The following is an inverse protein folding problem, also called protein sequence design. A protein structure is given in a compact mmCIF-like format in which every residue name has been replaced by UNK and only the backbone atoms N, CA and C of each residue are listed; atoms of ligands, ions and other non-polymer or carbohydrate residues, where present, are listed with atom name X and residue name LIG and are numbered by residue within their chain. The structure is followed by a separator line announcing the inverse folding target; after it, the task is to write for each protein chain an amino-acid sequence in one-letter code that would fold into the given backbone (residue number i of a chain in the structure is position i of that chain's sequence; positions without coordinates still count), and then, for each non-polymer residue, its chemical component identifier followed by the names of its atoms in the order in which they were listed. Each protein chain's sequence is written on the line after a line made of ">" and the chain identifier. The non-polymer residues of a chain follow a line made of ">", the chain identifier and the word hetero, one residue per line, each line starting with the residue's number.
data_IF_908494732837
#
_entry.id   IF_908494732837
#
_cell.length_a   1.000
_cell.length_b   1.000
_cell.length_c   1.000
_cell.angle_alpha   90.00
_cell.angle_beta   90.00
_cell.angle_gamma   90.00
#
_symmetry.space_group_name_H-M   'P 1'
#
loop_
_entity.id
_entity.type
_entity.pdbx_description
1 polymer ?
#
# COMPACT_ATOMS: atom_id res chain seq x y z
N UNK A 1 -22.54 11.33 29.72
CA UNK A 1 -22.32 10.34 28.50
C UNK A 1 -22.28 10.61 26.99
N UNK A 2 -21.40 10.15 26.38
CA UNK A 2 -21.79 10.81 25.18
C UNK A 2 -22.10 8.77 24.30
N UNK A 3 -23.43 8.49 23.85
CA UNK A 3 -23.69 7.56 23.00
C UNK A 3 -23.03 7.44 22.45
N UNK A 4 -22.11 6.47 22.55
CA UNK A 4 -21.93 5.37 21.05
C UNK A 4 -22.51 4.86 20.10
N UNK A 5 -22.91 5.54 19.05
CA UNK A 5 -23.61 4.89 18.06
C UNK A 5 -23.16 3.92 17.56
N UNK A 6 -23.96 2.15 17.45
CA UNK A 6 -23.25 1.21 16.76
C UNK A 6 -22.91 1.23 15.03
N UNK A 7 -23.33 2.47 14.67
CA UNK A 7 -23.27 3.03 13.22
C UNK A 7 -22.12 3.06 12.27
N UNK A 8 -22.02 1.66 11.87
CA UNK A 8 -20.66 1.46 11.39
C UNK A 8 -20.07 2.46 10.27
N UNK A 9 -18.90 3.11 11.27
CA UNK A 9 -18.62 4.72 10.69
C UNK A 9 -17.91 4.21 8.98
N UNK A 10 -18.48 5.18 8.54
CA UNK A 10 -18.25 5.45 6.73
C UNK A 10 -16.90 5.22 6.50
N UNK A 11 -16.11 4.41 5.94
CA UNK A 11 -14.99 4.00 5.17
C UNK A 11 -15.25 5.08 4.24
N UNK A 12 -13.79 5.98 4.51
CA UNK A 12 -14.18 7.75 3.58
C UNK A 12 -13.98 7.00 2.00
N UNK A 13 -15.35 6.54 1.77
CA UNK A 13 -15.52 5.83 0.34
C UNK A 13 -14.93 7.09 -0.99
N UNK A 14 -14.94 8.77 -0.72
CA UNK A 14 -14.76 9.44 -1.51
C UNK A 14 -13.47 10.52 -1.46
N UNK A 15 -12.61 9.96 -0.56
CA UNK A 15 -11.39 11.18 0.04
C UNK A 15 -10.64 10.13 0.88
N UNK A 16 -10.53 9.03 1.06
CA UNK A 16 -9.55 8.01 1.77
C UNK A 16 -8.38 8.02 1.05
N UNK A 17 -7.86 7.94 -0.06
CA UNK A 17 -6.46 7.76 -0.70
C UNK A 17 -7.00 8.62 -1.91
N UNK A 18 -5.94 9.46 -1.74
CA UNK A 18 -6.00 10.80 -2.63
C UNK A 18 -4.65 9.95 -3.61
N UNK A 19 -4.89 9.30 -4.31
CA UNK A 19 -3.56 8.83 -5.36
C UNK A 19 -3.47 10.24 -6.71
N UNK A 20 -2.19 10.84 -5.84
CA UNK A 20 -1.92 12.15 -6.88
C UNK A 20 -0.82 12.07 -7.63
N UNK A 21 -0.71 11.06 -8.65
CA UNK A 21 0.04 10.12 -9.57
C UNK A 21 1.21 9.48 -8.92
N UNK A 22 0.76 7.90 -9.04
CA UNK A 22 1.65 7.18 -8.39
C UNK A 22 1.38 6.63 -7.29
N UNK A 23 1.23 5.58 -7.06
CA UNK A 23 1.32 4.58 -6.24
C UNK A 23 2.75 4.71 -5.73
N UNK A 24 3.57 5.62 -4.89
CA UNK A 24 4.77 5.31 -4.10
C UNK A 24 4.85 4.71 -3.17
N UNK A 25 5.53 4.53 -2.09
CA UNK A 25 5.91 3.73 -0.74
C UNK A 25 5.04 4.49 -0.19
N UNK A 26 5.43 5.90 -0.18
CA UNK A 26 3.94 6.97 0.89
C UNK A 26 2.65 6.89 0.77
N UNK A 27 2.15 6.47 -0.56
CA UNK A 27 0.99 6.30 -0.97
C UNK A 27 0.77 4.67 0.02
N UNK A 28 1.24 3.61 -0.32
CA UNK A 28 1.30 2.52 0.09
C UNK A 28 1.13 2.33 1.66
N UNK A 29 2.19 3.41 2.36
CA UNK A 29 1.74 3.30 3.81
C UNK A 29 0.78 4.22 4.69
N UNK A 30 0.32 4.93 3.92
CA UNK A 30 -0.61 5.51 4.07
C UNK A 30 -2.11 4.98 3.55
N UNK A 31 -2.14 3.77 2.65
CA UNK A 31 -3.11 2.84 2.66
C UNK A 31 -3.17 1.61 3.93
N UNK A 32 -1.78 1.18 4.05
CA UNK A 32 -1.60 0.19 5.07
C UNK A 32 -2.27 0.54 6.59
N UNK A 33 -1.86 2.46 6.52
CA UNK A 33 -2.25 2.84 7.87
C UNK A 33 -3.55 2.98 8.21
N UNK A 34 -4.82 3.21 7.07
CA UNK A 34 -5.92 3.36 6.87
C UNK A 34 -6.68 1.90 7.19
N UNK A 35 -6.35 1.14 6.61
CA UNK A 35 -6.52 -0.01 7.11
C UNK A 35 -6.26 -0.92 8.39
N UNK A 36 -4.98 0.06 9.27
CA UNK A 36 -5.22 -0.34 10.39
C UNK A 36 -4.04 -1.61 10.31
N UNK A 37 -3.28 -1.78 9.57
CA UNK A 37 -2.50 -2.75 9.24
C UNK A 37 -0.94 -2.00 10.10
N UNK A 38 0.16 -3.36 10.10
CA UNK A 38 1.42 -2.69 10.27
C UNK A 38 2.15 -2.38 9.16
N UNK A 39 3.22 -0.79 8.82
CA UNK A 39 3.70 -0.15 7.29
C UNK A 39 4.93 -1.17 7.81
N UNK A 40 5.78 -1.42 9.04
CA UNK A 40 7.48 -1.31 9.26
C UNK A 40 8.11 -2.33 8.13
N UNK A 41 7.15 -3.30 7.73
CA UNK A 41 7.58 -4.41 6.68
C UNK A 41 8.02 -3.72 5.33
N UNK A 42 7.10 -2.82 4.85
CA UNK A 42 6.72 -1.89 3.78
C UNK A 42 7.94 -1.18 3.72
N UNK A 43 8.60 -0.14 4.52
CA UNK A 43 9.39 0.45 4.73
C UNK A 43 10.58 0.09 4.15
N UNK A 44 11.24 -1.08 4.17
CA UNK A 44 12.71 -1.72 3.57
C UNK A 44 12.14 -1.88 2.23
N UNK A 45 10.44 -1.84 2.03
CA UNK A 45 11.09 -2.42 0.08
C UNK A 45 10.54 -0.39 -0.44
N UNK A 46 10.78 0.76 0.32
CA UNK A 46 10.87 1.64 -0.33
C UNK A 46 11.97 1.78 -1.70
N UNK A 47 12.93 1.54 -1.98
CA UNK A 47 13.89 1.47 -2.84
C UNK A 47 13.37 1.15 -4.10
N UNK A 48 12.78 -0.33 -4.02
CA UNK A 48 12.32 -1.39 -4.57
C UNK A 48 11.20 -0.40 -5.45
N UNK A 49 10.21 0.02 -4.76
CA UNK A 49 9.10 0.91 -5.37
C UNK A 49 9.46 1.73 -5.85
N UNK A 50 10.29 2.86 -5.42
CA UNK A 50 9.99 4.41 -6.28
C UNK A 50 10.96 4.91 -7.04
N UNK A 51 12.58 3.96 -6.63
CA UNK A 51 13.82 4.14 -7.44
C UNK A 51 13.88 2.74 -8.42
N UNK A 52 13.13 1.98 -8.39
CA UNK A 52 13.11 0.61 -9.26
C UNK A 52 11.87 0.73 -9.93
N UNK A 53 10.55 0.19 -9.49
CA UNK A 53 9.17 0.16 -9.75
C UNK A 53 8.87 1.26 -10.94
N UNK A 54 8.89 2.38 -9.51
CA UNK A 54 8.68 3.73 -10.49
C UNK A 54 9.26 4.35 -11.63
N UNK A 55 10.56 4.09 -11.63
CA UNK A 55 11.46 4.35 -12.51
C UNK A 55 11.66 3.81 -13.97
N UNK A 56 11.60 2.46 -13.79
CA UNK A 56 11.19 1.30 -15.09
C UNK A 56 9.84 1.30 -15.87
N UNK A 57 8.96 1.70 -15.08
CA UNK A 57 7.61 1.60 -15.66
C UNK A 57 7.55 3.12 -16.10
N UNK A 58 7.93 4.24 -15.38
CA UNK A 58 8.28 5.65 -16.42
C UNK A 58 9.26 6.01 -17.42
N UNK A 59 10.27 5.16 -17.46
CA UNK A 59 10.98 5.20 -18.76
C UNK A 59 10.36 4.43 -20.09
N UNK A 60 9.44 3.26 -19.59
CA UNK A 60 8.40 2.51 -20.63
C UNK A 60 7.53 3.24 -21.11
N UNK A 61 6.94 4.23 -19.84
CA UNK A 61 5.70 4.34 -20.04
C UNK A 61 5.76 5.97 -21.00
N UNK A 62 6.79 6.74 -21.10
CA UNK A 62 6.82 8.54 -21.41
C UNK A 62 8.41 7.71 -22.38
N UNK A 63 8.44 6.95 -22.72
CA UNK A 63 10.05 7.11 -23.44
C UNK A 63 10.04 5.84 -24.62
N UNK A 64 8.64 4.87 -24.06
CA UNK A 64 9.09 3.54 -24.86
C UNK A 64 9.57 2.16 -24.59
N UNK A 65 10.51 2.66 -24.34
CA UNK A 65 11.13 1.73 -23.90
C UNK A 65 11.97 1.20 -22.68
N UNK A 66 13.09 0.93 -22.00
CA UNK A 66 13.92 1.09 -20.94
C UNK A 66 15.23 0.60 -21.28
N UNK A 67 16.32 1.08 -22.32
CA UNK A 67 17.52 0.21 -22.53
C UNK A 67 18.28 -0.08 -21.27
N UNK A 68 18.10 0.19 -20.22
CA UNK A 68 19.29 0.17 -18.85
C UNK A 68 18.44 -1.50 -18.44
N UNK A 69 17.58 -2.05 -18.69
CA UNK A 69 16.63 -2.95 -17.70
C UNK A 69 16.30 -3.93 -18.42
N UNK A 70 17.22 -5.08 -17.80
CA UNK A 70 17.43 -6.61 -18.67
C UNK A 70 16.33 -7.67 -17.98
N UNK A 71 16.59 -8.78 -18.86
CA UNK A 71 15.53 -9.96 -18.21
C UNK A 71 16.06 -10.18 -16.70
N UNK A 72 16.62 -10.11 -16.17
CA UNK A 72 17.08 -10.79 -14.91
C UNK A 72 16.86 -9.25 -14.22
N UNK A 73 17.42 -8.43 -14.47
CA UNK A 73 16.59 -7.06 -13.53
C UNK A 73 15.03 -7.17 -13.67
N UNK A 74 14.11 -7.48 -14.50
CA UNK A 74 12.77 -7.69 -14.88
C UNK A 74 12.06 -8.60 -13.97
N UNK A 75 12.75 -9.48 -13.91
CA UNK A 75 12.66 -11.15 -13.44
C UNK A 75 12.57 -10.91 -11.50
N UNK A 76 13.74 -10.45 -11.18
CA UNK A 76 13.97 -10.07 -10.13
C UNK A 76 12.95 -8.78 -9.26
N UNK A 77 12.83 -7.69 -10.23
CA UNK A 77 12.04 -6.84 -9.89
C UNK A 77 10.72 -7.30 -9.53
N UNK A 78 10.28 -7.90 -10.43
CA UNK A 78 8.80 -8.59 -10.79
C UNK A 78 8.45 -9.67 -9.58
N UNK A 79 9.19 -10.56 -8.82
CA UNK A 79 9.37 -11.47 -8.11
C UNK A 79 9.58 -10.41 -6.71
N UNK A 80 10.41 -9.34 -6.94
CA UNK A 80 10.30 -8.40 -5.41
C UNK A 80 8.67 -7.70 -5.47
N UNK A 81 8.22 -7.44 -6.69
CA UNK A 81 6.59 -6.49 -6.89
C UNK A 81 5.28 -7.56 -6.18
N UNK A 82 5.22 -8.75 -6.60
CA UNK A 82 4.53 -9.74 -6.49
C UNK A 82 4.52 -10.10 -4.93
N UNK A 83 5.69 -10.48 -4.06
CA UNK A 83 6.16 -10.21 -2.60
C UNK A 83 5.24 -9.43 -2.17
N UNK A 84 5.19 -8.13 -2.53
CA UNK A 84 5.04 -6.79 -1.94
C UNK A 84 3.08 -7.11 -1.89
N UNK A 85 2.82 -7.64 -2.89
CA UNK A 85 1.28 -7.55 -3.57
C UNK A 85 0.95 -8.57 -2.37
N UNK A 86 1.56 -9.78 -2.60
CA UNK A 86 1.38 -11.20 -1.76
C UNK A 86 0.79 -10.65 -0.26
N UNK A 87 1.96 -9.83 0.41
CA UNK A 87 2.33 -9.59 2.02
C UNK A 87 1.12 -8.61 2.05
N UNK A 88 0.64 -7.62 0.89
CA UNK A 88 -0.84 -6.69 1.04
C UNK A 88 -1.83 -7.56 1.19
N UNK A 89 -2.26 -8.32 0.32
CA UNK A 89 -3.32 -9.38 0.55
C UNK A 89 -3.43 -10.07 1.73
N UNK A 90 -2.46 -10.69 2.14
CA UNK A 90 -2.40 -11.77 3.70
C UNK A 90 -2.93 -10.48 4.51
N UNK A 91 -2.31 -9.24 4.80
CA UNK A 91 -2.47 -8.27 5.59
C UNK A 91 -3.78 -7.43 5.74
N UNK A 92 -4.30 -7.46 4.52
CA UNK A 92 -5.71 -7.20 4.37
C UNK A 92 -6.90 -8.93 4.72
N UNK A 93 -6.44 -9.63 4.80
CA UNK A 93 -7.43 -10.71 4.86
C UNK A 93 -7.44 -10.68 6.31
N UNK A 94 -6.09 -10.67 6.86
CA UNK A 94 -5.45 -10.71 8.27
C UNK A 94 -6.86 -9.74 9.42
N UNK A 95 -6.65 -8.58 8.27
CA UNK A 95 -7.15 -7.18 9.46
C UNK A 95 -8.42 -7.46 9.17
N UNK A 96 -9.28 -7.71 7.94
CA UNK A 96 -10.57 -8.34 7.84
C UNK A 96 -10.86 -9.28 8.99
N UNK A 97 -10.39 -9.92 9.24
CA UNK A 97 -10.48 -11.93 9.84
C UNK A 97 -10.78 -11.35 11.36
N UNK A 98 -9.55 -10.35 11.93
CA UNK A 98 -9.77 -9.77 13.24
C UNK A 98 -10.71 -8.72 13.65
N UNK A 99 -11.21 -8.22 12.62
CA UNK A 99 -11.74 -6.65 12.82
C UNK A 99 -10.91 -5.84 13.15
N UNK A 100 -10.01 -5.71 12.60
CA UNK A 100 -9.11 -4.49 12.84
C UNK A 100 -9.60 -2.83 12.93
N UNK A 101 -10.54 -2.66 11.96
CA UNK A 101 -11.29 -1.27 11.85
C UNK A 101 -12.27 -1.63 13.09
N UNK A 102 -12.39 -2.28 13.82
CA UNK A 102 -13.04 -2.03 14.92
C UNK A 102 -12.42 -2.12 16.31
N UNK A 103 -10.91 -2.18 16.01
CA UNK A 103 -10.28 -1.22 17.08
C UNK A 103 -9.50 -0.25 17.29
N UNK A 104 -9.69 0.52 16.13
CA UNK A 104 -9.57 1.99 16.08
C UNK A 104 -10.42 2.92 16.76
N UNK A 105 -11.52 2.52 17.36
CA UNK A 105 -12.00 3.46 18.55
C UNK A 105 -11.96 3.59 19.35
N UNK A 106 -11.13 3.02 20.52
CA UNK A 106 -10.94 2.74 21.71
C UNK A 106 -10.21 3.94 21.79
N UNK A 107 -9.29 4.63 21.06
CA UNK A 107 -7.65 5.63 21.60
C UNK A 107 -8.24 6.91 21.63
N UNK A 108 -9.58 7.28 22.15
CA UNK A 108 -9.19 8.87 21.91
C UNK A 108 -9.60 9.02 23.46
N UNK A 109 -8.57 9.45 24.63
CA UNK A 109 -8.56 9.93 26.35
C UNK A 109 -8.82 10.98 26.23
#
# INVERSE_FOLDING_TARGET
>A
MRNISNDPLPLPTKAAIETYDNLNSEVLAEIIHIIGCDHHWYEGKKIQIDEKLLRHRNSVAHNGEDPEFDENDYSSLHSEIIEIIDQFRDDVENAAAIKAFELQHYHTV
#
